data_IF_040587719013
#
_entry.id   IF_040587719013
#
_cell.length_a   1.000
_cell.length_b   1.000
_cell.length_c   1.000
_cell.angle_alpha   90.00
_cell.angle_beta   90.00
_cell.angle_gamma   90.00
#
_symmetry.space_group_name_H-M   'P 1'
#
loop_
_entity.id
_entity.type
_entity.pdbx_description
1 polymer ?
#
# COMPACT_ATOMS: atom_id res chain seq x y z
N UNK A 1 -32.51 63.89 37.31
CA UNK A 1 -32.82 62.33 38.64
C UNK A 1 -32.77 61.06 37.97
N UNK A 2 -31.37 60.29 37.66
CA UNK A 2 -31.29 59.06 37.09
C UNK A 2 -31.81 57.95 37.99
N UNK A 3 -32.92 57.26 37.64
CA UNK A 3 -33.55 55.88 38.53
C UNK A 3 -32.16 55.05 38.43
N UNK A 4 -31.94 54.76 39.40
CA UNK A 4 -30.99 53.25 39.10
C UNK A 4 -32.01 52.15 38.96
N UNK A 5 -31.59 51.65 37.90
CA UNK A 5 -32.53 50.22 37.73
C UNK A 5 -31.58 49.20 38.69
N UNK A 6 -32.38 48.68 40.16
CA UNK A 6 -32.33 47.72 40.61
C UNK A 6 -31.92 46.18 39.54
N UNK A 7 -30.59 45.98 39.66
CA UNK A 7 -30.17 44.98 39.24
C UNK A 7 -30.45 43.68 40.29
N UNK A 8 -31.69 43.31 39.70
CA UNK A 8 -32.31 41.91 40.29
C UNK A 8 -30.86 40.88 40.21
N UNK A 9 -30.28 40.06 41.32
CA UNK A 9 -29.73 38.86 41.04
C UNK A 9 -30.83 37.87 41.22
N UNK A 10 -31.23 37.37 39.67
CA UNK A 10 -31.93 36.18 39.69
C UNK A 10 -30.92 35.29 40.27
N UNK A 11 -31.25 34.71 41.38
CA UNK A 11 -30.50 33.81 41.54
C UNK A 11 -31.20 32.42 40.86
N UNK A 12 -29.89 32.06 40.31
CA UNK A 12 -29.72 30.87 39.47
C UNK A 12 -31.44 29.88 39.60
N UNK A 13 -31.92 29.26 38.66
CA UNK A 13 -32.88 28.16 39.16
C UNK A 13 -32.25 27.18 40.37
N UNK A 14 -32.99 26.93 41.30
CA UNK A 14 -32.31 25.90 42.29
C UNK A 14 -32.05 24.09 41.44
N UNK A 15 -32.02 23.73 40.47
CA UNK A 15 -31.94 22.74 39.67
C UNK A 15 -30.41 23.18 39.01
N UNK A 16 -30.16 24.36 38.49
CA UNK A 16 -28.76 24.98 37.95
C UNK A 16 -27.93 24.97 38.84
N UNK A 17 -27.90 24.87 40.24
CA UNK A 17 -27.05 25.37 41.54
C UNK A 17 -26.29 23.92 41.84
N UNK A 18 -27.97 22.81 41.47
CA UNK A 18 -27.62 21.45 41.92
C UNK A 18 -26.87 20.53 40.68
N UNK A 19 -26.90 20.95 39.78
CA UNK A 19 -26.06 20.04 38.54
C UNK A 19 -24.62 21.13 38.95
N UNK A 20 -24.32 22.55 39.12
CA UNK A 20 -22.97 23.03 39.35
C UNK A 20 -22.00 21.95 40.72
N UNK A 21 -23.34 21.86 41.82
CA UNK A 21 -22.79 21.39 43.30
C UNK A 21 -22.17 19.57 42.54
N UNK A 22 -23.14 18.75 42.13
CA UNK A 22 -22.42 18.13 41.31
C UNK A 22 -22.02 17.46 40.07
N UNK A 23 -20.79 18.90 39.79
CA UNK A 23 -20.47 18.66 38.65
C UNK A 23 -19.26 18.09 37.86
N UNK A 24 -18.38 18.16 38.77
CA UNK A 24 -17.34 16.67 39.29
C UNK A 24 -17.74 15.15 38.52
N UNK A 25 -18.95 15.15 39.45
CA UNK A 25 -19.55 13.49 39.48
C UNK A 25 -20.20 13.78 38.43
N UNK A 26 -21.16 14.44 37.66
CA UNK A 26 -22.11 14.68 36.15
C UNK A 26 -20.79 14.34 35.03
N UNK A 27 -19.09 14.97 35.21
CA UNK A 27 -18.57 14.74 34.78
C UNK A 27 -18.02 13.63 34.45
N UNK A 28 -17.18 12.83 35.88
CA UNK A 28 -16.64 12.04 36.06
C UNK A 28 -17.84 10.61 35.02
N UNK A 29 -18.69 10.93 35.36
CA UNK A 29 -19.87 9.94 34.89
C UNK A 29 -20.09 9.93 33.31
N UNK A 30 -19.91 11.17 32.84
CA UNK A 30 -19.93 11.18 31.41
C UNK A 30 -18.83 10.99 30.37
N UNK A 31 -17.50 10.96 31.36
CA UNK A 31 -15.88 10.47 31.11
C UNK A 31 -16.07 8.59 30.61
N UNK A 32 -16.58 7.97 31.73
CA UNK A 32 -17.15 6.72 31.83
C UNK A 32 -18.05 6.53 30.64
N UNK A 33 -18.78 6.86 30.56
CA UNK A 33 -19.97 7.39 29.48
C UNK A 33 -19.24 7.43 27.86
N UNK A 34 -18.20 7.61 28.07
CA UNK A 34 -17.46 8.21 26.60
C UNK A 34 -16.68 6.75 26.17
N UNK A 35 -15.92 6.63 27.51
CA UNK A 35 -15.17 5.83 27.21
C UNK A 35 -15.74 4.17 26.94
N UNK A 36 -16.83 4.13 27.16
CA UNK A 36 -17.59 2.72 27.08
C UNK A 36 -17.93 3.06 26.08
N UNK A 37 -18.31 4.04 25.08
CA UNK A 37 -19.45 4.41 24.02
C UNK A 37 -18.09 4.20 23.23
N UNK A 38 -17.35 4.33 23.34
CA UNK A 38 -15.52 4.38 22.49
C UNK A 38 -15.24 2.81 22.16
N UNK A 39 -15.18 1.94 23.20
CA UNK A 39 -15.02 0.74 23.36
C UNK A 39 -16.02 -0.05 22.76
N UNK A 40 -17.49 0.60 22.38
CA UNK A 40 -18.55 -0.28 21.86
C UNK A 40 -18.58 0.57 20.15
N UNK A 41 -17.89 1.40 19.64
CA UNK A 41 -17.53 1.81 18.60
C UNK A 41 -16.26 0.94 18.67
N UNK A 42 -15.64 0.88 18.83
CA UNK A 42 -14.12 -0.34 18.67
C UNK A 42 -14.69 -1.80 18.74
N UNK A 43 -15.68 -2.43 19.42
CA UNK A 43 -16.37 -3.56 19.00
C UNK A 43 -16.90 -3.45 17.53
N UNK A 44 -17.53 -2.65 16.86
CA UNK A 44 -17.57 -2.99 15.31
C UNK A 44 -19.28 -3.10 15.64
N UNK A 45 -20.08 -3.60 16.35
CA UNK A 45 -21.13 -3.60 16.55
C UNK A 45 -22.20 -2.62 16.10
N UNK A 46 -22.14 -1.70 16.57
CA UNK A 46 -22.20 -0.05 15.74
C UNK A 46 -21.64 0.28 14.87
N UNK A 47 -20.73 0.10 14.67
CA UNK A 47 -19.93 0.58 13.74
C UNK A 47 -20.17 0.48 12.07
N UNK A 48 -20.38 1.32 11.51
CA UNK A 48 -21.20 0.46 9.69
C UNK A 48 -20.07 0.17 8.91
N UNK A 49 -20.24 -0.55 8.05
CA UNK A 49 -19.25 -1.30 7.35
C UNK A 49 -18.45 -0.04 6.55
N UNK A 50 -16.94 -0.52 6.54
CA UNK A 50 -16.14 0.12 5.73
C UNK A 50 -16.68 0.68 4.44
N UNK A 51 -17.07 1.96 3.79
CA UNK A 51 -17.92 2.88 2.58
C UNK A 51 -16.66 3.01 2.40
N UNK A 52 -15.87 2.77 1.10
CA UNK A 52 -15.37 3.63 0.17
C UNK A 52 -15.74 4.89 -0.31
N UNK A 53 -15.16 6.14 0.11
CA UNK A 53 -15.27 7.49 0.24
C UNK A 53 -15.49 8.07 -1.26
N UNK A 54 -14.43 7.35 -1.93
CA UNK A 54 -13.98 7.66 -3.57
C UNK A 54 -14.90 7.24 -4.02
N UNK A 55 -15.43 7.80 -4.82
CA UNK A 55 -16.79 7.52 -6.41
C UNK A 55 -16.45 7.20 -7.54
N UNK A 56 -14.58 7.91 -7.52
CA UNK A 56 -13.87 7.32 -8.58
C UNK A 56 -12.92 5.78 -8.77
N UNK A 57 -13.24 5.09 -7.28
CA UNK A 57 -12.67 3.77 -7.37
C UNK A 57 -13.72 2.87 -7.60
N UNK A 58 -15.09 2.91 -7.63
CA UNK A 58 -15.86 1.99 -8.38
C UNK A 58 -16.13 0.69 -8.80
N UNK A 59 -15.12 0.15 -7.49
CA UNK A 59 -14.59 -1.57 -7.47
C UNK A 59 -15.90 -2.91 -7.99
N UNK A 60 -16.93 -2.29 -8.03
CA UNK A 60 -18.37 -3.05 -8.42
C UNK A 60 -18.65 -2.96 -9.63
N UNK A 61 -18.40 -2.21 -10.35
CA UNK A 61 -18.47 -1.62 -11.87
C UNK A 61 -17.77 -2.07 -12.56
N UNK A 62 -16.53 -2.53 -12.31
CA UNK A 62 -15.08 -2.74 -13.33
C UNK A 62 -16.06 -4.23 -13.79
N UNK A 63 -15.43 -3.81 -15.45
CA UNK A 63 -15.30 -5.02 -16.27
C UNK A 63 -14.36 -6.20 -16.38
N UNK A 64 -14.16 -7.28 -15.75
CA UNK A 64 -13.35 -8.00 -15.54
C UNK A 64 -12.90 -8.61 -16.92
N UNK A 65 -11.83 -8.55 -17.38
CA UNK A 65 -11.52 -8.74 -19.12
C UNK A 65 -10.20 -9.62 -19.28
N UNK A 66 -9.35 -9.56 -18.01
CA UNK A 66 -8.05 -10.40 -18.18
C UNK A 66 -8.34 -11.66 -17.83
N UNK A 67 -8.65 -12.87 -18.79
CA UNK A 67 -8.50 -14.27 -18.80
C UNK A 67 -6.87 -15.07 -19.44
N UNK A 68 -6.30 -14.61 -19.83
CA UNK A 68 -4.53 -15.36 -20.65
C UNK A 68 -4.11 -15.87 -19.62
N UNK A 69 -5.06 -17.15 -18.93
CA UNK A 69 -4.16 -18.25 -18.33
C UNK A 69 -2.87 -19.43 -18.76
N UNK A 70 -3.29 -19.02 -20.13
CA UNK A 70 -1.74 -19.64 -20.83
C UNK A 70 -0.62 -18.71 -20.81
N UNK A 71 -0.85 -17.91 -21.10
CA UNK A 71 0.48 -16.51 -21.30
C UNK A 71 0.87 -16.90 -19.59
N UNK A 72 0.47 -16.65 -18.72
CA UNK A 72 0.37 -16.76 -17.65
C UNK A 72 0.86 -18.36 -16.98
N UNK A 73 0.60 -19.42 -17.41
CA UNK A 73 1.44 -20.57 -17.30
C UNK A 73 2.53 -21.06 -18.18
N UNK A 74 2.71 -20.26 -18.79
CA UNK A 74 4.23 -20.26 -19.94
C UNK A 74 4.93 -19.43 -19.35
N UNK A 75 4.92 -18.56 -18.77
CA UNK A 75 5.67 -17.57 -18.18
C UNK A 75 6.18 -17.71 -16.84
N UNK A 76 5.53 -18.48 -16.02
CA UNK A 76 5.82 -19.76 -14.84
C UNK A 76 6.72 -20.97 -15.82
N UNK A 77 6.42 -21.06 -16.18
CA UNK A 77 7.49 -22.59 -16.75
C UNK A 77 8.29 -21.67 -17.40
N UNK A 78 8.68 -20.52 -17.94
CA UNK A 78 10.06 -20.20 -18.54
C UNK A 78 10.82 -19.81 -17.25
N UNK A 79 9.91 -18.89 -16.44
CA UNK A 79 11.04 -18.18 -15.41
C UNK A 79 11.18 -19.44 -14.07
N UNK A 80 10.80 -20.67 -14.36
CA UNK A 80 10.38 -21.89 -13.31
C UNK A 80 11.33 -22.80 -13.87
N UNK A 81 12.48 -22.27 -15.20
CA UNK A 81 13.89 -22.81 -15.47
C UNK A 81 14.80 -21.92 -15.13
N UNK A 82 14.73 -20.82 -15.33
CA UNK A 82 15.79 -19.72 -15.05
C UNK A 82 16.10 -19.09 -13.37
N UNK A 83 15.20 -19.93 -12.31
CA UNK A 83 14.57 -19.34 -10.74
C UNK A 83 15.64 -19.11 -10.58
N UNK A 84 17.29 -20.16 -10.48
CA UNK A 84 17.96 -19.83 -9.91
C UNK A 84 19.42 -18.99 -10.15
N UNK A 85 19.02 -18.42 -10.97
CA UNK A 85 20.13 -17.31 -11.86
C UNK A 85 19.24 -15.86 -11.55
N UNK A 86 19.53 -14.75 -10.81
CA UNK A 86 18.96 -13.24 -11.41
C UNK A 86 19.28 -13.09 -11.84
N UNK A 87 20.57 -13.11 -12.84
CA UNK A 87 21.05 -11.98 -13.99
C UNK A 87 20.32 -12.92 -15.03
N UNK A 88 20.02 -14.04 -15.19
CA UNK A 88 18.73 -14.81 -16.29
C UNK A 88 17.58 -13.98 -16.14
N UNK A 89 16.90 -14.03 -15.02
CA UNK A 89 15.79 -13.68 -14.60
C UNK A 89 15.50 -12.23 -15.13
N UNK A 90 16.35 -11.10 -14.50
CA UNK A 90 16.70 -10.04 -14.75
C UNK A 90 16.40 -10.01 -16.82
N UNK A 91 17.49 -10.90 -17.39
CA UNK A 91 17.59 -10.56 -19.07
C UNK A 91 16.04 -10.88 -19.45
N UNK A 92 15.42 -12.14 -18.85
CA UNK A 92 14.36 -12.39 -19.20
C UNK A 92 13.17 -11.62 -18.73
N UNK A 93 13.24 -10.47 -17.96
CA UNK A 93 12.02 -9.62 -17.73
C UNK A 93 12.08 -8.49 -18.87
N UNK A 94 13.67 -8.03 -18.85
CA UNK A 94 13.72 -7.19 -19.47
C UNK A 94 13.76 -7.40 -21.27
N UNK A 95 13.96 -8.70 -21.69
CA UNK A 95 13.44 -9.38 -23.05
C UNK A 95 12.00 -9.04 -23.24
N UNK A 96 11.13 -9.94 -22.13
CA UNK A 96 9.78 -10.03 -22.60
C UNK A 96 8.70 -8.47 -22.68
N UNK A 97 9.43 -7.19 -22.01
CA UNK A 97 8.87 -5.82 -22.26
C UNK A 97 9.41 -5.70 -23.46
N UNK A 98 10.71 -5.71 -24.34
CA UNK A 98 11.08 -5.71 -25.43
C UNK A 98 10.52 -6.35 -26.41
N UNK A 99 10.19 -7.13 -26.63
CA UNK A 99 8.86 -8.14 -27.00
C UNK A 99 7.38 -7.32 -27.00
N UNK A 100 6.92 -7.03 -26.04
CA UNK A 100 6.07 -6.59 -25.89
C UNK A 100 5.94 -5.09 -26.28
N UNK A 101 7.13 -4.59 -26.58
CA UNK A 101 7.72 -3.09 -27.53
C UNK A 101 6.64 -2.13 -25.97
N UNK A 102 7.38 -2.43 -24.95
CA UNK A 102 7.06 -1.56 -23.87
C UNK A 102 8.30 -0.96 -23.50
N UNK A 103 8.20 0.77 -23.39
CA UNK A 103 10.06 0.91 -22.78
C UNK A 103 10.45 0.17 -21.66
N UNK A 104 11.23 -0.28 -21.56
CA UNK A 104 11.93 -0.81 -20.38
C UNK A 104 13.45 -0.19 -20.59
N UNK A 105 13.70 -0.20 -19.17
CA UNK A 105 15.60 0.37 -18.90
C UNK A 105 15.61 -0.69 -17.96
N UNK A 106 17.31 -0.26 -17.06
CA UNK A 106 18.06 -0.49 -16.40
C UNK A 106 18.74 0.35 -15.40
N UNK A 107 18.79 0.10 -14.03
CA UNK A 107 19.43 1.01 -12.84
C UNK A 107 20.12 0.57 -12.54
N UNK A 108 21.67 0.41 -13.17
CA UNK A 108 22.78 -0.20 -12.15
C UNK A 108 23.53 0.92 -10.97
N UNK A 109 23.60 -0.16 -10.04
CA UNK A 109 24.07 0.32 -9.01
C UNK A 109 24.96 -0.62 -7.90
N UNK A 110 25.93 0.01 -7.20
CA UNK A 110 26.75 -0.83 -6.25
C UNK A 110 26.81 -0.20 -4.68
N UNK A 111 26.47 -1.10 -3.71
CA UNK A 111 26.52 -0.81 -2.83
C UNK A 111 28.11 -0.77 -2.51
N UNK A 112 28.46 0.10 -1.49
CA UNK A 112 29.44 0.57 -1.02
C UNK A 112 29.72 -0.24 0.36
N UNK A 113 31.06 -0.55 0.52
CA UNK A 113 31.21 -1.38 1.66
C UNK A 113 30.63 -0.55 3.29
N UNK A 114 29.36 -1.00 3.89
CA UNK A 114 28.91 -0.17 5.59
C UNK A 114 29.64 -0.49 6.18
N UNK A 115 30.13 -0.20 7.58
CA UNK A 115 30.45 -0.99 8.73
C UNK A 115 29.98 -2.16 9.03
N UNK A 116 29.51 -2.37 8.46
CA UNK A 116 28.75 -4.28 9.21
C UNK A 116 28.77 -5.25 7.69
N UNK A 117 29.32 -5.02 6.45
CA UNK A 117 29.89 -5.77 5.34
C UNK A 117 30.37 -5.23 4.73
N UNK A 118 31.47 -6.04 4.47
CA UNK A 118 33.22 -5.84 3.98
C UNK A 118 33.33 -6.16 2.79
N UNK A 119 32.12 -6.08 1.48
CA UNK A 119 31.67 -5.97 0.48
C UNK A 119 31.18 -5.55 -0.39
N UNK A 120 31.67 -5.04 -1.86
CA UNK A 120 30.63 -4.15 -2.60
C UNK A 120 29.75 -5.24 -3.26
N UNK A 121 28.15 -4.64 -3.29
CA UNK A 121 27.32 -6.01 -3.99
C UNK A 121 26.94 -4.78 -5.04
N UNK A 122 26.91 -5.25 -6.09
CA UNK A 122 26.54 -4.47 -7.38
C UNK A 122 25.35 -5.24 -7.62
N UNK A 123 24.13 -4.19 -7.57
CA UNK A 123 22.87 -4.53 -8.42
C UNK A 123 21.98 -3.75 -9.02
N UNK A 124 20.93 -4.22 -9.70
CA UNK A 124 20.87 -3.85 -11.23
C UNK A 124 19.27 -3.94 -10.76
N UNK A 125 18.23 -3.09 -11.12
CA UNK A 125 16.67 -2.60 -11.05
C UNK A 125 16.44 -2.92 -12.43
N UNK A 126 15.64 -3.46 -12.87
CA UNK A 126 14.77 -3.08 -13.94
C UNK A 126 13.70 -2.68 -13.67
N UNK A 127 13.13 -1.63 -14.62
CA UNK A 127 11.24 -1.10 -15.05
C UNK A 127 11.23 -1.23 -16.33
N UNK A 128 9.77 -0.94 -16.57
CA UNK A 128 9.04 -0.72 -17.27
C UNK A 128 8.15 0.15 -17.39
N UNK A 129 7.45 1.15 -18.76
CA UNK A 129 6.83 2.08 -18.58
C UNK A 129 5.47 2.17 -19.61
N UNK A 130 4.38 1.59 -19.32
CA UNK A 130 3.32 1.97 -20.13
C UNK A 130 2.71 3.37 -19.80
N UNK A 131 3.02 3.88 -21.19
CA UNK A 131 2.38 5.35 -21.23
C UNK A 131 0.83 5.56 -21.25
N UNK A 132 -0.05 6.13 -20.71
CA UNK A 132 -0.96 6.21 -20.68
C UNK A 132 -1.51 7.39 -22.33
N UNK A 133 -1.98 6.68 -22.94
CA UNK A 133 -2.71 6.91 -24.36
C UNK A 133 -3.41 8.38 -24.62
N UNK A 134 -4.13 8.64 -23.49
CA UNK A 134 -5.27 9.39 -24.03
C UNK A 134 -5.13 10.70 -22.82
N UNK A 135 -4.57 10.48 -21.75
CA UNK A 135 -4.11 11.44 -20.45
C UNK A 135 -2.68 11.88 -20.97
N UNK A 136 -2.70 13.02 -20.13
CA UNK A 136 -1.28 13.79 -19.95
C UNK A 136 -0.74 12.83 -19.12
N UNK A 137 1.03 12.51 -19.37
CA UNK A 137 1.70 12.00 -18.55
C UNK A 137 2.19 12.07 -17.34
N UNK A 138 1.30 12.68 -16.57
CA UNK A 138 1.77 13.51 -15.00
C UNK A 138 1.53 13.07 -13.90
N UNK A 139 0.82 11.66 -14.09
CA UNK A 139 0.72 11.01 -13.19
C UNK A 139 0.76 9.54 -13.60
N UNK A 140 1.03 8.57 -12.53
CA UNK A 140 1.65 7.19 -13.19
C UNK A 140 1.03 6.42 -11.26
N UNK A 141 1.17 5.49 -11.67
CA UNK A 141 0.72 3.82 -10.47
C UNK A 141 1.94 2.84 -10.37
N UNK A 142 2.60 2.76 -9.59
CA UNK A 142 3.45 1.99 -9.76
C UNK A 142 3.34 0.68 -8.67
N UNK A 143 3.41 0.03 -10.07
CA UNK A 143 3.88 -1.94 -9.05
C UNK A 143 5.27 -2.60 -9.11
N UNK A 144 5.27 -2.53 -7.86
CA UNK A 144 6.28 -2.82 -7.48
C UNK A 144 6.66 -4.60 -7.04
N UNK A 145 7.63 -5.37 -7.58
CA UNK A 145 7.80 -6.86 -7.23
C UNK A 145 9.48 -7.09 -7.54
N UNK A 146 9.14 -7.95 -6.36
CA UNK A 146 10.65 -8.47 -5.85
C UNK A 146 11.25 -9.28 -7.24
N UNK A 147 11.92 -9.63 -7.50
CA UNK A 147 12.49 -10.65 -8.48
C UNK A 147 13.39 -12.15 -7.57
N UNK A 148 13.04 -11.49 -6.49
CA UNK A 148 13.03 -13.29 -5.95
C UNK A 148 11.44 -13.93 -5.94
N UNK A 149 10.79 -13.49 -6.06
CA UNK A 149 9.33 -14.41 -6.78
C UNK A 149 8.45 -14.16 -8.05
N UNK A 150 8.92 -15.37 -8.49
CA UNK A 150 8.71 -15.77 -10.03
C UNK A 150 7.59 -15.49 -10.12
N UNK A 151 6.65 -15.96 -9.28
CA UNK A 151 4.93 -15.93 -9.34
C UNK A 151 4.17 -14.81 -9.43
N UNK A 152 5.05 -13.21 -8.91
CA UNK A 152 5.16 -12.00 -8.62
C UNK A 152 5.44 -12.01 -10.19
N UNK A 153 6.49 -11.91 -10.47
CA UNK A 153 7.20 -11.34 -11.96
C UNK A 153 6.37 -11.96 -12.86
N UNK A 154 5.56 -13.33 -13.00
CA UNK A 154 4.76 -13.68 -14.11
C UNK A 154 3.79 -12.89 -14.01
N UNK A 155 2.93 -12.83 -13.04
CA UNK A 155 1.64 -11.84 -12.99
C UNK A 155 1.92 -10.26 -13.36
N UNK A 156 3.13 -10.00 -12.45
CA UNK A 156 3.00 -8.43 -13.33
C UNK A 156 3.14 -8.58 -15.04
N UNK A 157 4.33 -9.23 -15.71
CA UNK A 157 4.37 -9.16 -16.75
C UNK A 157 2.97 -9.80 -17.72
N UNK A 158 2.13 -10.63 -17.42
CA UNK A 158 1.06 -10.81 -17.97
C UNK A 158 0.07 -9.92 -17.57
N UNK A 159 0.04 -9.35 -16.67
CA UNK A 159 -0.67 -8.04 -16.66
C UNK A 159 0.27 -6.61 -17.55
N UNK A 160 1.19 -6.77 -17.90
CA UNK A 160 1.87 -5.66 -18.71
C UNK A 160 1.50 -6.24 -19.87
N UNK A 161 1.50 -7.51 -20.25
CA UNK A 161 1.03 -7.90 -21.98
C UNK A 161 -0.13 -7.37 -22.11
N UNK A 162 -1.35 -7.32 -21.12
CA UNK A 162 -2.73 -7.06 -21.16
C UNK A 162 -2.82 -5.46 -21.16
N UNK A 163 -2.43 -4.69 -20.41
CA UNK A 163 -2.22 -3.67 -19.75
C UNK A 163 -1.88 -2.45 -21.60
N UNK A 164 -0.49 -3.21 -21.90
CA UNK A 164 0.21 -2.18 -23.26
C UNK A 164 -1.29 -2.26 -24.65
N UNK A 165 -2.41 -2.91 -24.25
CA UNK A 165 -3.33 -2.97 -25.38
C UNK A 165 -4.75 -1.93 -25.30
N UNK A 166 -4.32 -1.91 -23.74
CA UNK A 166 -5.83 -1.03 -23.46
C UNK A 166 -5.47 0.56 -23.73
N UNK A 167 -6.80 1.33 -24.16
CA UNK A 167 -6.49 2.48 -25.06
C UNK A 167 -6.79 3.52 -23.61
N UNK A 168 -7.39 2.67 -22.71
CA UNK A 168 -8.32 3.83 -21.70
C UNK A 168 -7.72 3.93 -20.48
N UNK A 169 -6.09 3.44 -19.97
CA UNK A 169 -5.13 4.15 -19.18
C UNK A 169 -5.56 5.45 -19.07
N UNK A 170 -5.84 6.42 -17.54
CA UNK A 170 -5.80 7.49 -17.15
C UNK A 170 -4.35 7.84 -16.76
N UNK A 171 -3.46 7.36 -17.03
CA UNK A 171 -2.17 7.17 -16.10
C UNK A 171 -1.53 6.12 -16.53
N UNK A 172 -0.17 6.87 -16.56
CA UNK A 172 0.99 5.93 -16.62
C UNK A 172 1.09 4.65 -15.56
N UNK A 173 1.40 3.53 -16.38
CA UNK A 173 2.02 2.34 -15.27
C UNK A 173 3.06 1.74 -15.33
N UNK A 174 3.87 2.09 -14.01
CA UNK A 174 5.05 1.56 -13.64
C UNK A 174 5.29 0.35 -12.96
N UNK A 175 6.05 -0.44 -13.70
CA UNK A 175 6.42 -1.56 -13.33
C UNK A 175 7.80 -1.47 -12.87
N UNK A 176 7.96 -2.41 -11.69
CA UNK A 176 9.41 -2.06 -10.75
C UNK A 176 9.98 -3.33 -10.52
N UNK A 177 10.50 -4.32 -10.86
CA UNK A 177 11.40 -4.78 -10.52
C UNK A 177 12.78 -4.99 -9.73
N UNK A 178 12.79 -5.53 -8.46
CA UNK A 178 13.41 -5.06 -7.38
C UNK A 178 14.50 -5.78 -6.97
N UNK A 179 15.67 -5.58 -7.28
CA UNK A 179 16.40 -6.48 -7.46
C UNK A 179 17.29 -6.95 -5.99
N UNK A 180 16.70 -8.47 -5.65
CA UNK A 180 16.87 -9.03 -4.71
C UNK A 180 15.83 -9.15 -3.59
N UNK A 181 15.02 -8.22 -3.99
CA UNK A 181 13.65 -8.22 -3.08
C UNK A 181 14.09 -7.28 -2.00
N UNK A 182 14.93 -6.42 -1.86
CA UNK A 182 15.44 -6.02 -1.14
C UNK A 182 14.79 -4.34 -0.98
N UNK A 183 14.37 -3.61 0.29
CA UNK A 183 13.87 -2.41 0.71
C UNK A 183 15.01 -1.46 -0.03
N UNK A 184 16.47 -1.79 0.69
CA UNK A 184 17.14 -0.65 -0.35
C UNK A 184 17.74 -0.82 -1.54
N UNK A 185 17.48 -1.78 -2.56
CA UNK A 185 17.34 -1.52 -4.04
C UNK A 185 16.19 -0.85 -4.58
N UNK A 186 14.44 -1.08 -3.72
CA UNK A 186 13.53 0.19 -3.79
C UNK A 186 13.97 1.14 -4.05
N UNK A 187 14.09 1.65 -2.93
CA UNK A 187 14.60 3.20 -2.24
C UNK A 187 15.68 3.99 -2.83
N UNK A 188 16.66 3.19 -3.43
CA UNK A 188 17.57 3.57 -4.60
C UNK A 188 16.85 4.07 -5.66
N UNK A 189 16.16 3.09 -6.53
CA UNK A 189 15.23 3.62 -7.62
C UNK A 189 14.68 4.61 -7.21
N UNK A 190 13.33 4.51 -6.51
CA UNK A 190 12.73 5.65 -6.03
C UNK A 190 13.31 7.26 -5.49
N UNK A 191 14.48 7.13 -4.94
CA UNK A 191 14.99 8.23 -5.02
C UNK A 191 15.81 8.75 -6.45
N UNK A 192 16.23 7.69 -6.82
CA UNK A 192 16.40 8.50 -8.56
C UNK A 192 15.28 8.45 -9.33
N UNK A 193 13.65 8.30 -9.03
CA UNK A 193 12.99 8.87 -9.61
C UNK A 193 12.71 9.99 -9.10
N UNK A 194 12.77 10.46 -7.82
CA UNK A 194 11.84 11.40 -7.13
C UNK A 194 13.00 12.71 -7.40
N UNK A 195 14.00 12.39 -8.14
CA UNK A 195 15.18 13.25 -8.38
C UNK A 195 15.57 13.55 -6.94
N UNK A 196 15.69 13.09 -6.22
CA UNK A 196 16.58 12.67 -4.63
C UNK A 196 17.81 12.24 -4.74
N UNK A 197 19.29 13.02 -4.15
CA UNK A 197 20.37 11.75 -3.53
C UNK A 197 20.32 11.41 -2.68
N UNK A 198 21.24 10.25 -3.60
CA UNK A 198 21.47 8.73 -2.76
C UNK A 198 21.79 9.10 -1.29
N UNK A 199 21.68 8.19 -0.72
CA UNK A 199 22.26 7.77 0.80
C UNK A 199 23.57 7.79 0.72
N UNK A 200 24.54 7.87 1.52
CA UNK A 200 25.92 7.74 1.91
C UNK A 200 26.05 6.15 1.46
N UNK A 201 27.06 6.07 0.96
CA UNK A 201 27.44 4.18 0.44
C UNK A 201 26.76 3.53 -0.40
N UNK A 202 25.98 4.24 -1.48
CA UNK A 202 25.73 3.97 -2.41
C UNK A 202 26.28 5.36 -3.71
N UNK A 203 26.67 4.01 -4.54
CA UNK A 203 27.14 4.56 -5.84
C UNK A 203 26.52 4.61 -6.76
N UNK A 204 25.62 4.73 -8.00
CA UNK A 204 24.94 4.72 -8.93
C UNK A 204 25.76 4.81 -10.37
N UNK A 205 25.98 3.68 -11.19
CA UNK A 205 26.56 3.29 -12.43
C UNK A 205 26.20 4.13 -13.32
N UNK A 206 24.70 4.30 -13.24
CA UNK A 206 24.47 5.49 -14.26
C UNK A 206 23.73 7.44 -13.78
N UNK A 207 24.06 8.47 -13.52
CA UNK A 207 23.94 9.34 -13.02
C UNK A 207 22.07 9.92 -12.52
N UNK A 208 21.41 9.59 -13.92
CA UNK A 208 20.14 9.59 -13.89
C UNK A 208 19.02 8.41 -14.44
N UNK A 209 18.08 8.45 -13.86
CA UNK A 209 17.18 7.21 -14.76
C UNK A 209 17.00 7.60 -16.15
N UNK A 210 16.88 6.83 -17.48
CA UNK A 210 16.45 7.22 -18.18
C UNK A 210 15.58 7.58 -18.85
N UNK A 211 14.27 7.20 -18.25
CA UNK A 211 13.24 7.67 -18.36
C UNK A 211 12.13 7.49 -17.00
N UNK A 212 11.41 8.31 -16.80
CA UNK A 212 10.41 8.16 -15.23
C UNK A 212 8.57 8.09 -16.11
N UNK A 213 8.23 8.05 -15.43
CA UNK A 213 6.76 8.33 -15.03
C UNK A 213 6.31 9.35 -14.96
N UNK A 214 4.93 9.73 -14.79
CA UNK A 214 4.35 11.12 -13.81
C UNK A 214 4.68 10.82 -12.36
N UNK A 215 3.62 11.65 -11.75
CA UNK A 215 3.88 11.73 -10.09
C UNK A 215 2.98 11.19 -9.43
N UNK A 216 3.76 9.90 -8.80
CA UNK A 216 2.85 8.78 -7.97
C UNK A 216 1.67 8.84 -7.31
N UNK A 217 0.56 8.59 -8.12
CA UNK A 217 -0.22 8.70 -7.36
C UNK A 217 -0.73 7.15 -6.56
N UNK A 218 0.00 6.23 -6.42
CA UNK A 218 -0.90 5.09 -6.01
C UNK A 218 0.43 4.18 -6.36
N UNK A 219 0.68 3.71 -4.95
CA UNK A 219 1.87 2.13 -5.46
C UNK A 219 1.12 1.00 -4.39
N UNK A 220 1.22 -0.26 -5.42
CA UNK A 220 1.13 -1.60 -4.86
C UNK A 220 2.44 -2.35 -4.92
N UNK A 221 2.83 -3.45 -3.96
CA UNK A 221 4.02 -4.15 -4.05
C UNK A 221 2.71 -5.35 -3.78
N UNK A 222 3.20 -6.42 -5.14
CA UNK A 222 3.27 -7.82 -4.99
C UNK A 222 4.23 -8.39 -4.43
N UNK A 223 3.71 -9.48 -3.54
CA UNK A 223 4.41 -10.68 -3.06
C UNK A 223 3.24 -11.98 -3.34
N UNK A 224 3.49 -12.64 -4.39
CA UNK A 224 2.77 -14.09 -4.24
C UNK A 224 3.47 -15.28 -4.46
N UNK A 225 2.89 -15.99 -3.43
CA UNK A 225 3.65 -17.49 -3.15
C UNK A 225 2.63 -18.79 -3.46
N UNK A 226 3.34 -19.40 -4.54
CA UNK A 226 2.28 -20.27 -5.21
C UNK A 226 1.58 -20.11 -6.31
N UNK A 227 0.98 -21.15 -6.90
CA UNK A 227 -0.03 -20.94 -7.73
C UNK A 227 -1.47 -21.04 -7.59
N UNK A 228 -1.89 -21.16 -5.97
CA UNK A 228 -3.50 -21.68 -6.01
C UNK A 228 -3.49 -20.80 -4.59
N UNK A 229 -4.10 -19.50 -3.73
CA UNK A 229 -4.00 -18.71 -3.01
C UNK A 229 -5.27 -19.09 -2.32
N UNK A 230 -5.80 -19.33 -0.63
CA UNK A 230 -7.01 -19.51 -0.64
C UNK A 230 -7.26 -17.78 0.58
N UNK A 231 -5.92 -17.45 0.55
CA UNK A 231 -5.99 -15.87 1.55
C UNK A 231 -5.17 -15.28 0.92
N UNK A 232 -5.21 -13.47 1.05
CA UNK A 232 -4.74 -12.61 0.38
C UNK A 232 -4.23 -11.47 1.98
N UNK A 233 -3.22 -11.46 1.81
CA UNK A 233 -2.42 -10.85 3.24
C UNK A 233 -2.69 -9.44 2.48
N UNK A 234 -3.44 -8.22 3.10
CA UNK A 234 -3.18 -6.96 2.72
C UNK A 234 -2.70 -6.44 3.40
N UNK A 235 -0.89 -6.09 2.94
CA UNK A 235 -0.53 -5.04 3.95
C UNK A 235 -0.48 -3.90 3.73
N UNK A 236 -0.17 -3.29 4.31
CA UNK A 236 -0.48 -1.43 4.90
C UNK A 236 0.81 -0.89 5.67
N UNK A 237 1.81 -0.34 4.49
CA UNK A 237 3.27 0.91 5.25
C UNK A 237 2.20 2.37 5.86
N UNK A 238 2.79 2.69 7.00
CA UNK A 238 2.76 4.19 7.53
C UNK A 238 4.04 4.85 7.08
N UNK A 239 4.01 5.61 6.67
CA UNK A 239 5.47 7.15 6.74
C UNK A 239 5.21 7.45 7.53
N UNK A 240 5.89 8.25 8.23
CA UNK A 240 6.08 9.30 9.13
C UNK A 240 5.01 9.39 10.35
N UNK A 241 3.89 8.20 10.46
CA UNK A 241 2.74 8.37 11.04
C UNK A 241 1.47 8.59 9.66
N UNK A 242 1.52 8.50 9.17
CA UNK A 242 0.81 9.09 8.12
C UNK A 242 0.07 7.61 7.55
N UNK A 243 -1.34 7.31 7.70
CA UNK A 243 -1.76 6.42 7.42
C UNK A 243 -2.07 6.35 5.66
N UNK A 244 -2.29 5.17 4.73
CA UNK A 244 -2.11 4.95 3.66
C UNK A 244 -3.81 5.47 3.27
N UNK A 245 -4.35 5.73 1.94
CA UNK A 245 -5.33 5.88 1.74
C UNK A 245 -6.37 4.79 1.90
N UNK A 246 -7.48 5.03 2.73
CA UNK A 246 -8.39 4.10 3.46
C UNK A 246 -8.81 3.54 2.59
N UNK A 247 -9.51 4.01 1.66
CA UNK A 247 -10.46 3.49 0.61
C UNK A 247 -9.73 2.88 -0.46
N UNK A 248 -8.37 2.85 -0.81
CA UNK A 248 -7.58 1.87 -1.44
C UNK A 248 -7.02 0.42 -0.91
N UNK A 249 -7.16 0.82 0.33
CA UNK A 249 -6.68 -0.56 1.28
C UNK A 249 -8.60 -1.55 1.35
N UNK A 250 -9.49 -0.62 1.47
CA UNK A 250 -10.63 -1.34 1.66
C UNK A 250 -11.02 -1.91 -0.09
N UNK A 251 -10.13 -1.13 -0.81
CA UNK A 251 -10.67 -1.32 -2.24
C UNK A 251 -9.84 -3.15 -2.47
N UNK A 252 -8.66 -2.76 -2.11
CA UNK A 252 -7.98 -4.41 -1.98
C UNK A 252 -8.39 -5.32 -1.23
N UNK A 253 -9.08 -5.08 -0.34
CA UNK A 253 -9.78 -6.30 0.53
C UNK A 253 -11.20 -6.67 -0.06
N UNK A 254 -11.78 -5.78 -0.64
CA UNK A 254 -13.19 -5.96 -1.43
C UNK A 254 -12.66 -6.47 -2.35
N UNK A 255 -12.18 -6.72 -3.44
CA UNK A 255 -11.47 -7.04 -4.65
C UNK A 255 -10.80 -8.20 -4.48
N UNK A 256 -10.40 -9.05 -3.04
CA UNK A 256 -9.66 -10.03 -2.81
C UNK A 256 -10.97 -11.12 -2.52
N UNK A 257 -12.21 -10.23 -1.62
CA UNK A 257 -13.56 -10.78 -1.53
C UNK A 257 -14.29 -11.30 -3.19
N UNK A 258 -14.13 -10.68 -3.69
CA UNK A 258 -14.91 -10.69 -5.47
C UNK A 258 -14.13 -11.62 -5.96
N UNK A 259 -13.04 -11.89 -5.53
CA UNK A 259 -12.12 -12.87 -6.59
C UNK A 259 -11.94 -14.04 -5.35
N UNK A 260 -12.95 -14.40 -4.24
CA UNK A 260 -13.15 -15.29 -3.92
C UNK A 260 -11.70 -15.92 -2.53
N UNK A 261 -11.65 -15.17 -2.74
CA UNK A 261 -9.95 -15.35 -1.62
C UNK A 261 -10.56 -14.51 -0.31
N UNK A 262 -9.67 -15.10 1.04
CA UNK A 262 -10.18 -14.63 2.51
C UNK A 262 -8.84 -13.32 2.62
N UNK A 263 -9.25 -12.15 2.74
CA UNK A 263 -8.88 -10.62 2.62
C UNK A 263 -8.32 -11.25 4.38
N UNK A 264 -7.20 -10.91 4.58
CA UNK A 264 -6.29 -10.61 5.79
C UNK A 264 -5.24 -9.68 6.08
N UNK A 265 -5.33 -9.20 7.11
CA UNK A 265 -4.54 -7.96 7.62
C UNK A 265 -3.82 -8.37 8.93
N UNK A 266 -2.33 -8.10 8.84
CA UNK A 266 -1.67 -8.80 9.64
C UNK A 266 -2.00 -9.75 10.04
N UNK A 267 -1.94 -11.00 9.21
CA UNK A 267 -2.33 -12.33 9.92
C UNK A 267 -3.91 -13.05 9.84
N UNK A 268 -4.24 -11.79 10.10
CA UNK A 268 -5.80 -12.32 11.11
C UNK A 268 -7.55 -11.49 10.13
N UNK A 269 -7.56 -12.96 10.07
CA UNK A 269 -9.12 -13.15 9.15
C UNK A 269 -10.38 -12.28 10.14
N UNK A 270 -10.88 -11.79 8.75
CA UNK A 270 -12.19 -11.09 9.22
C UNK A 270 -12.80 -12.07 9.38
N UNK A 271 -13.42 -12.75 10.84
CA UNK A 271 -14.68 -13.51 10.58
C UNK A 271 -15.74 -12.93 10.64
N UNK A 272 -16.77 -13.17 9.73
CA UNK A 272 -17.59 -12.78 8.98
C UNK A 272 -19.24 -12.61 10.09
N UNK A 273 -18.76 -13.54 11.15
CA UNK A 273 -19.80 -13.39 12.00
C UNK A 273 -19.88 -13.17 13.77
N UNK A 274 -18.82 -12.98 13.90
CA UNK A 274 -18.28 -12.39 15.63
C UNK A 274 -16.88 -11.27 15.20
N UNK A 275 -17.46 -10.61 15.79
CA UNK A 275 -16.83 -9.35 16.16
C UNK A 275 -15.42 -9.48 17.27
N UNK A 276 -14.54 -10.35 16.54
CA UNK A 276 -13.19 -11.01 18.31
C UNK A 276 -12.40 -9.95 18.14
N UNK A 277 -12.65 -9.14 19.69
CA UNK A 277 -12.05 -7.95 20.39
C UNK A 277 -10.67 -8.01 20.04
N UNK A 278 -10.41 -9.49 20.64
CA UNK A 278 -9.01 -10.41 20.67
C UNK A 278 -8.35 -10.08 19.11
N UNK A 279 -9.09 -10.08 18.37
CA UNK A 279 -8.63 -10.21 16.88
C UNK A 279 -8.29 -8.84 16.56
N UNK A 280 -9.23 -7.38 16.49
CA UNK A 280 -8.95 -6.21 16.53
C UNK A 280 -7.84 -5.58 17.28
N UNK A 281 -7.70 -6.05 18.45
CA UNK A 281 -6.35 -5.54 19.17
C UNK A 281 -5.34 -6.08 18.95
N UNK A 282 -5.42 -7.61 18.50
CA UNK A 282 -3.53 -7.94 18.03
C UNK A 282 -3.54 -7.04 16.66
N UNK A 283 -4.44 -7.17 15.80
CA UNK A 283 -4.32 -6.67 14.76
C UNK A 283 -3.82 -4.65 14.71
N UNK A 284 -4.51 -4.21 15.86
CA UNK A 284 -3.74 -3.09 16.30
C UNK A 284 -2.14 -3.33 16.78
N UNK A 285 -1.80 -4.46 17.70
CA UNK A 285 -1.16 -4.33 18.26
C UNK A 285 0.02 -4.85 17.54
N UNK A 286 0.00 -6.06 16.29
CA UNK A 286 0.44 -6.32 15.41
C UNK A 286 1.03 -4.98 14.15
N UNK A 287 0.33 -4.29 14.04
CA UNK A 287 0.42 -3.39 12.94
C UNK A 287 1.70 -2.27 13.38
N UNK A 288 1.49 -1.84 15.73
CA UNK A 288 2.15 -1.02 16.05
C UNK A 288 3.51 -1.74 15.91
N UNK A 289 3.84 -3.13 16.06
CA UNK A 289 5.11 -4.06 16.20
C UNK A 289 5.95 -4.05 14.82
N UNK A 290 5.07 -4.41 13.85
CA UNK A 290 5.05 -3.61 12.35
C UNK A 290 5.90 -2.38 12.31
N UNK A 291 5.26 -1.54 12.52
CA UNK A 291 5.59 -0.04 12.14
C UNK A 291 6.91 0.13 13.44
N UNK A 292 7.30 -0.32 14.14
CA UNK A 292 8.70 -0.49 15.17
C UNK A 292 9.73 -1.19 14.33
N UNK A 293 9.53 -2.59 13.89
CA UNK A 293 9.92 -3.31 12.71
C UNK A 293 10.37 -2.40 11.52
N UNK A 294 9.81 -2.14 10.74
CA UNK A 294 9.96 -0.95 9.70
C UNK A 294 11.19 0.18 10.15
N UNK A 295 10.66 1.09 11.81
CA UNK A 295 12.00 2.15 11.97
C UNK A 295 13.18 1.41 11.82
N UNK A 296 13.43 0.38 12.26
CA UNK A 296 14.28 -0.37 13.23
C UNK A 296 15.55 -0.64 12.04
N UNK A 297 15.17 -1.50 10.61
CA UNK A 297 15.57 -1.70 9.82
C UNK A 297 16.15 -0.78 8.78
#
# INVERSE_FOLDING_TARGET
>A
MLRTRSIRSSQPPAFLMNIIKHSALIGFLFFVLAIIYTFLLISGEIGEYTKIQENALLAGLVDERWHDINKLSQLLEDLGEIKNNQIEIRNFIFDEFVKMRVEVYRQKFKLLPSFKLNNTSNGENIYGIIRAFRASPVEAILLAVPTTSIESIAVALAFADYAKDQLYWSRDLVFLFVDGGTTQSADIWLSSYHGQRQKEGIELIDDELEAHGGTFIGAFGLDINGNIFGDVEVLHGMINGKLPNMDLFDLAVLLTEKAGAIPTVHKITRARNHFNFRGAANTFLNGIVSLVCLFLN
#
